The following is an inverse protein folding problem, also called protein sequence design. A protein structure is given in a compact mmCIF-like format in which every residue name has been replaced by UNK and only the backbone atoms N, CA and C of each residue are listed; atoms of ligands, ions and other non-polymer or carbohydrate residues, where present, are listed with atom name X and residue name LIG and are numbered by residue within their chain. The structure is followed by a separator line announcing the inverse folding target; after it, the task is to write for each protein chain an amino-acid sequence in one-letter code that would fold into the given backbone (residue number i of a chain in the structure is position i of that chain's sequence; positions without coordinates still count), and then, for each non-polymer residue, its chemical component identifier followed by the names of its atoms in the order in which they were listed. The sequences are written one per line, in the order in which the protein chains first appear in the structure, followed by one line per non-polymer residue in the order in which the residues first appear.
data_IF_871460049681
#
_entry.id   IF_871460049681
#
_cell.length_a   1.000
_cell.length_b   1.000
_cell.length_c   1.000
_cell.angle_alpha   90.00
_cell.angle_beta   90.00
_cell.angle_gamma   90.00
#
_symmetry.space_group_name_H-M   'P 1'
#
loop_
_entity.id
_entity.type
_entity.pdbx_description
1 polymer ?
#
# COMPACT_ATOMS: atom_id res chain seq x y z
N UNK A 1 -31.08 -14.84 30.16
CA UNK A 1 -29.86 -13.96 30.60
C UNK A 1 -28.61 -14.59 30.06
N UNK A 2 -28.46 -15.91 30.39
CA UNK A 2 -27.03 -16.25 29.88
C UNK A 2 -26.65 -15.92 28.30
N UNK A 3 -27.99 -16.13 27.44
CA UNK A 3 -27.20 -16.18 25.98
C UNK A 3 -26.49 -14.63 25.64
N UNK A 4 -27.58 -13.56 26.63
CA UNK A 4 -27.20 -12.00 26.69
C UNK A 4 -25.83 -11.89 27.21
N UNK A 5 -25.63 -12.72 28.07
CA UNK A 5 -24.09 -12.01 28.83
C UNK A 5 -23.29 -12.67 27.96
N UNK A 6 -23.26 -13.93 27.14
CA UNK A 6 -22.16 -14.58 26.02
C UNK A 6 -22.68 -13.48 25.02
N UNK A 7 -23.39 -13.14 24.36
CA UNK A 7 -23.39 -11.95 23.68
C UNK A 7 -22.54 -10.92 23.76
N UNK A 8 -22.74 -9.98 24.92
CA UNK A 8 -22.08 -8.74 25.18
C UNK A 8 -20.34 -9.14 25.42
N UNK A 9 -19.96 -10.33 26.19
CA UNK A 9 -18.83 -10.69 26.04
C UNK A 9 -17.78 -10.87 24.45
N UNK A 10 -18.75 -11.57 24.01
CA UNK A 10 -18.15 -11.96 22.63
C UNK A 10 -18.41 -10.58 21.69
N UNK A 11 -18.49 -9.28 21.97
CA UNK A 11 -18.87 -8.04 21.33
C UNK A 11 -17.93 -7.52 22.14
N UNK A 12 -17.83 -7.40 23.47
CA UNK A 12 -16.82 -6.81 23.91
C UNK A 12 -15.08 -7.68 23.93
N UNK A 13 -14.68 -8.48 23.27
CA UNK A 13 -13.84 -9.62 22.49
C UNK A 13 -13.24 -8.96 21.39
N UNK A 14 -14.51 -9.24 20.42
CA UNK A 14 -14.41 -8.34 19.61
C UNK A 14 -13.82 -7.14 18.99
N UNK A 15 -14.63 -6.22 19.70
CA UNK A 15 -13.54 -4.77 20.04
C UNK A 15 -12.21 -4.48 20.43
N UNK A 16 -12.27 -5.26 21.53
CA UNK A 16 -10.63 -4.98 21.92
C UNK A 16 -9.96 -5.60 20.78
N UNK A 17 -10.49 -6.81 20.23
CA UNK A 17 -9.20 -7.11 18.46
C UNK A 17 -9.33 -6.35 17.94
N UNK A 18 -10.69 -5.77 17.52
CA UNK A 18 -10.22 -4.32 17.12
C UNK A 18 -8.99 -3.32 16.68
N UNK A 19 -9.45 -2.96 18.31
CA UNK A 19 -8.87 -1.86 19.09
C UNK A 19 -7.39 -2.26 18.54
N UNK A 20 -6.85 -3.38 19.16
CA UNK A 20 -5.62 -3.84 19.34
C UNK A 20 -5.25 -3.97 17.98
N UNK A 21 -6.05 -4.21 16.89
CA UNK A 21 -5.33 -4.25 15.44
C UNK A 21 -5.17 -3.15 14.97
N UNK A 22 -5.74 -2.39 15.54
CA UNK A 22 -5.94 -0.82 14.51
C UNK A 22 -4.67 -0.38 15.33
N UNK A 23 -4.07 -0.42 16.56
CA UNK A 23 -2.98 0.21 17.41
C UNK A 23 -1.96 -0.24 16.43
N UNK A 24 -1.76 -1.87 16.20
CA UNK A 24 -0.54 -2.31 15.54
C UNK A 24 -0.69 -1.57 14.02
N UNK A 25 -1.73 -1.67 13.31
CA UNK A 25 -2.08 -0.74 12.51
C UNK A 25 -0.99 0.67 12.42
N UNK A 26 -1.39 1.74 13.35
CA UNK A 26 -1.03 2.52 13.76
C UNK A 26 0.49 3.10 14.20
N UNK A 27 1.50 1.74 15.07
CA UNK A 27 2.42 2.06 15.48
C UNK A 27 3.48 1.19 15.14
N UNK A 28 3.08 0.30 14.06
CA UNK A 28 4.04 -0.65 12.57
C UNK A 28 5.21 0.92 12.15
N UNK A 29 5.97 0.26 12.36
CA UNK A 29 7.44 0.79 11.35
C UNK A 29 6.95 0.88 10.16
N UNK A 30 7.09 1.68 8.67
CA UNK A 30 6.70 1.75 7.73
C UNK A 30 8.37 1.76 7.49
N UNK A 31 8.91 0.87 7.38
CA UNK A 31 10.65 1.22 6.93
C UNK A 31 10.31 1.31 5.21
N UNK A 32 11.25 2.47 4.94
CA UNK A 32 11.56 2.74 2.92
C UNK A 32 12.74 2.32 3.27
N UNK A 33 13.26 1.91 1.93
CA UNK A 33 14.90 2.24 1.98
C UNK A 33 15.36 3.29 1.70
N UNK A 34 16.56 3.65 2.21
CA UNK A 34 17.20 5.24 1.60
C UNK A 34 17.98 4.86 0.62
N UNK A 35 16.90 5.74 -0.61
CA UNK A 35 17.97 4.98 -2.44
C UNK A 35 18.04 6.67 -2.99
N UNK A 36 19.28 6.56 -3.16
CA UNK A 36 19.57 8.05 -4.29
C UNK A 36 18.13 8.19 -5.12
N UNK A 37 18.21 9.34 -5.62
CA UNK A 37 17.49 9.59 -7.29
C UNK A 37 17.86 8.77 -8.51
N UNK A 38 18.65 8.70 -8.30
CA UNK A 38 18.81 7.45 -9.51
C UNK A 38 18.74 6.06 -9.31
N UNK A 39 18.77 5.85 -8.02
CA UNK A 39 18.72 4.66 -8.02
C UNK A 39 17.13 3.95 -7.38
N UNK A 40 16.26 4.76 -7.01
CA UNK A 40 14.70 4.90 -7.16
C UNK A 40 14.02 4.86 -8.76
N UNK A 41 14.74 5.87 -9.97
CA UNK A 41 14.24 5.28 -11.09
C UNK A 41 14.94 3.82 -11.34
N UNK A 42 15.97 3.79 -11.53
CA UNK A 42 16.01 2.20 -12.17
C UNK A 42 15.15 1.15 -11.52
N UNK A 43 15.45 1.11 -10.12
CA UNK A 43 14.15 0.01 -9.30
C UNK A 43 12.73 0.45 -9.80
N UNK A 44 12.33 1.39 -10.08
CA UNK A 44 10.93 1.93 -10.49
C UNK A 44 10.65 1.27 -11.88
N UNK A 45 11.32 1.67 -12.66
CA UNK A 45 11.31 1.21 -13.74
C UNK A 45 11.87 -0.50 -14.07
N UNK A 46 12.73 -0.77 -13.63
CA UNK A 46 12.66 -2.53 -13.53
C UNK A 46 11.55 -3.03 -13.05
N UNK A 47 11.32 -2.49 -11.83
CA UNK A 47 9.48 -2.67 -11.32
C UNK A 47 8.48 -2.94 -11.81
N UNK A 48 8.50 -1.92 -12.57
CA UNK A 48 7.37 -1.56 -14.00
C UNK A 48 7.44 -3.10 -15.14
N UNK A 49 8.73 -2.45 -15.71
CA UNK A 49 8.95 -4.00 -16.46
C UNK A 49 8.47 -5.32 -15.85
N UNK A 50 9.13 -5.62 -15.01
CA UNK A 50 8.40 -6.91 -14.43
C UNK A 50 6.95 -7.12 -14.06
N UNK A 51 6.52 -6.48 -14.17
CA UNK A 51 5.05 -6.20 -13.90
C UNK A 51 4.09 -6.48 -15.30
N UNK A 52 4.93 -5.80 -15.95
CA UNK A 52 4.06 -5.58 -17.46
C UNK A 52 4.41 -7.34 -18.03
N UNK A 53 5.98 -7.32 -17.61
CA UNK A 53 5.82 -9.39 -18.14
C UNK A 53 5.45 -9.58 -17.56
N UNK A 54 5.28 -9.53 -15.82
CA UNK A 54 3.99 -10.32 -15.12
C UNK A 54 2.77 -10.55 -15.76
N UNK A 55 2.17 -9.53 -16.22
CA UNK A 55 0.62 -9.17 -16.98
C UNK A 55 0.76 -9.88 -18.35
N UNK A 56 2.17 -9.97 -19.12
CA UNK A 56 1.95 -10.32 -20.26
C UNK A 56 1.39 -12.15 -20.23
N UNK A 57 2.31 -12.68 -19.70
CA UNK A 57 2.41 -13.92 -19.42
C UNK A 57 1.10 -14.28 -18.98
N UNK A 58 -0.09 -13.64 -18.28
CA UNK A 58 -1.12 -14.19 -17.71
C UNK A 58 -2.29 -13.87 -18.45
N UNK A 59 -2.58 -13.22 -19.42
CA UNK A 59 -2.95 -12.13 -20.59
C UNK A 59 -2.49 -12.35 -21.88
N UNK A 60 -3.45 -13.77 -22.50
CA UNK A 60 -3.27 -13.71 -24.12
C UNK A 60 -3.63 -12.54 -24.63
N UNK A 61 -2.65 -12.73 -25.83
CA UNK A 61 -2.40 -11.20 -26.59
C UNK A 61 -1.47 -9.38 -25.94
N UNK A 62 -1.03 -9.37 -24.73
CA UNK A 62 -0.79 -8.79 -24.19
C UNK A 62 0.73 -8.84 -24.55
N UNK A 63 1.22 -7.95 -25.26
CA UNK A 63 2.74 -8.12 -25.51
C UNK A 63 3.58 -6.81 -24.31
N UNK A 64 4.46 -7.73 -23.77
CA UNK A 64 5.53 -6.47 -22.94
C UNK A 64 5.90 -5.53 -23.88
N UNK A 65 5.83 -4.26 -23.37
CA UNK A 65 7.01 -2.87 -23.66
C UNK A 65 7.89 -2.67 -22.80
N UNK A 66 8.98 -2.69 -22.66
CA UNK A 66 10.09 -2.57 -21.75
C UNK A 66 10.32 -0.85 -22.57
N UNK A 67 10.70 -0.69 -20.97
CA UNK A 67 10.33 1.12 -21.14
C UNK A 67 12.06 1.60 -20.09
N UNK A 68 12.74 2.41 -20.52
CA UNK A 68 13.94 2.80 -19.90
C UNK A 68 13.46 4.15 -19.06
N UNK A 69 14.34 4.57 -18.21
CA UNK A 69 14.07 5.74 -17.31
C UNK A 69 14.59 7.25 -18.08
N UNK A 70 15.22 7.26 -19.33
CA UNK A 70 15.45 8.03 -20.26
C UNK A 70 14.27 8.45 -21.41
N UNK A 71 13.48 7.35 -21.31
CA UNK A 71 12.61 7.11 -22.54
C UNK A 71 11.41 7.71 -21.62
N UNK A 72 11.04 7.84 -20.44
CA UNK A 72 9.62 8.04 -19.45
C UNK A 72 9.80 9.45 -19.27
N UNK A 73 8.34 9.87 -19.02
CA UNK A 73 7.57 11.22 -18.86
C UNK A 73 7.53 11.52 -17.81
N UNK A 74 8.51 12.19 -16.84
CA UNK A 74 8.14 12.89 -15.33
C UNK A 74 7.26 11.89 -14.43
N UNK A 75 5.95 12.75 -15.38
CA UNK A 75 4.88 12.44 -14.06
C UNK A 75 4.84 10.62 -14.12
N UNK A 76 4.96 9.83 -15.56
CA UNK A 76 5.01 8.35 -15.81
C UNK A 76 5.92 8.20 -14.47
N UNK A 77 7.25 8.71 -14.35
CA UNK A 77 8.74 8.25 -13.91
C UNK A 77 8.27 8.06 -12.35
N UNK A 78 7.38 9.23 -11.77
CA UNK A 78 6.53 9.72 -10.53
C UNK A 78 5.97 8.47 -10.18
N UNK A 79 5.11 7.79 -10.95
CA UNK A 79 3.48 7.11 -10.70
C UNK A 79 4.60 5.97 -10.15
N UNK A 80 5.69 5.45 -11.08
CA UNK A 80 6.36 4.09 -11.01
C UNK A 80 7.26 4.29 -9.99
N UNK A 81 7.58 5.04 -9.64
CA UNK A 81 8.32 5.38 -8.52
C UNK A 81 7.55 4.62 -7.48
N UNK A 82 6.44 5.98 -7.06
CA UNK A 82 5.39 5.55 -6.47
C UNK A 82 4.71 4.11 -6.16
N UNK A 83 4.35 3.70 -7.10
CA UNK A 83 4.17 2.03 -7.24
C UNK A 83 5.23 1.07 -6.45
N UNK A 84 6.63 1.40 -6.59
CA UNK A 84 7.15 0.96 -6.29
C UNK A 84 7.87 0.93 -5.02
N UNK A 85 7.39 1.92 -4.39
CA UNK A 85 7.56 2.10 -2.61
C UNK A 85 6.56 1.48 -1.98
N UNK A 86 5.61 1.81 -2.66
CA UNK A 86 4.14 0.71 -2.03
C UNK A 86 4.17 -0.74 -2.46
N UNK A 87 5.00 -0.92 -3.13
CA UNK A 87 5.35 -2.73 -3.51
C UNK A 87 6.08 -3.33 -2.38
N UNK A 88 7.01 -2.18 -1.94
CA UNK A 88 7.97 -2.28 -0.86
C UNK A 88 7.38 -2.42 0.46
N UNK A 89 6.58 -1.92 0.57
CA UNK A 89 5.49 -1.56 1.98
C UNK A 89 4.65 -2.40 2.34
N UNK A 90 4.18 -3.62 0.50
CA UNK A 90 2.96 -4.48 0.21
C UNK A 90 2.78 -5.45 1.67
N UNK A 91 3.89 -6.03 2.40
CA UNK A 91 3.64 -6.77 3.45
C UNK A 91 3.11 -6.17 4.47
N UNK A 92 2.88 -5.06 4.55
CA UNK A 92 2.02 -3.94 5.73
C UNK A 92 0.39 -4.07 5.84
N UNK A 93 -0.15 -5.41 4.48
CA UNK A 93 -0.97 -5.62 4.74
C UNK A 93 -1.27 -6.76 5.48
N UNK A 94 -0.56 -7.31 5.74
CA UNK A 94 -0.80 -8.49 6.49
C UNK A 94 -1.67 -8.09 8.00
N UNK A 95 -1.20 -6.67 8.48
CA UNK A 95 -1.66 -6.08 9.62
C UNK A 95 -3.55 -5.79 9.61
N UNK A 96 -3.53 -5.74 8.04
CA UNK A 96 -4.92 -5.56 7.76
C UNK A 96 -5.56 -6.67 7.85
N UNK A 97 -5.29 -7.80 7.19
CA UNK A 97 -5.69 -9.33 7.53
C UNK A 97 -5.67 -9.83 8.40
N UNK A 98 -4.85 -9.21 9.64
CA UNK A 98 -5.40 -9.74 11.34
C UNK A 98 -6.32 -9.32 11.70
N UNK A 99 -7.10 -8.03 11.43
CA UNK A 99 -8.40 -7.34 11.75
C UNK A 99 -9.83 -8.84 11.60
N UNK A 100 -10.77 -8.48 12.24
CA UNK A 100 -11.96 -9.02 12.10
C UNK A 100 -12.35 -8.27 11.39
N UNK A 101 -12.98 -9.21 9.87
CA UNK A 101 -13.65 -9.43 8.62
C UNK A 101 -14.46 -7.92 8.97
N UNK A 102 -15.05 -7.59 7.63
CA UNK A 102 -16.18 -6.39 7.38
C UNK A 102 -15.70 -5.02 7.46
N UNK A 103 -16.28 -4.51 8.33
CA UNK A 103 -15.74 -2.94 8.72
C UNK A 103 -14.60 -2.29 9.22
N UNK A 104 -14.00 -3.49 10.14
CA UNK A 104 -13.06 -3.21 10.64
C UNK A 104 -11.69 -3.45 9.74
N UNK A 105 -11.55 -4.95 8.55
CA UNK A 105 -11.01 -5.08 7.58
C UNK A 105 -10.82 -3.41 6.42
N UNK A 106 -11.72 -2.95 6.56
CA UNK A 106 -12.42 -1.71 5.64
C UNK A 106 -11.38 -0.29 6.10
N UNK A 107 -11.70 -0.28 7.91
CA UNK A 107 -10.98 1.19 8.12
C UNK A 107 -9.90 0.83 8.13
N UNK A 108 -9.09 -0.19 8.57
CA UNK A 108 -7.52 -0.85 8.70
C UNK A 108 -6.85 -0.36 7.59
N UNK A 109 -7.88 -1.01 6.23
CA UNK A 109 -6.98 -0.76 4.61
C UNK A 109 -6.97 0.84 4.89
N UNK A 110 -8.02 1.46 5.01
CA UNK A 110 -7.82 3.03 5.14
C UNK A 110 -6.81 3.68 5.69
N UNK A 111 -6.73 3.36 6.72
CA UNK A 111 -5.23 3.62 7.71
C UNK A 111 -4.53 3.34 6.99
N UNK A 112 -4.17 2.51 7.04
CA UNK A 112 -2.84 1.80 6.33
C UNK A 112 -2.07 2.60 4.78
N UNK A 113 -3.33 2.50 3.97
CA UNK A 113 -3.38 3.67 2.88
C UNK A 113 -2.68 4.68 3.06
N UNK A 114 -3.53 5.50 3.83
CA UNK A 114 -2.70 7.11 4.76
C UNK A 114 -1.35 6.58 4.86
N UNK A 115 -1.57 6.19 5.83
CA UNK A 115 0.03 6.00 6.78
C UNK A 115 1.08 5.81 5.55
N UNK A 116 0.87 4.68 4.21
CA UNK A 116 1.74 4.69 3.52
C UNK A 116 2.26 5.61 2.84
N UNK A 117 1.23 6.17 2.21
CA UNK A 117 1.20 7.61 1.39
C UNK A 117 2.25 8.61 2.42
N UNK A 118 2.03 8.63 3.59
CA UNK A 118 2.21 9.55 4.37
C UNK A 118 4.15 9.41 4.64
N UNK A 119 4.34 8.06 4.36
CA UNK A 119 5.60 7.37 5.05
C UNK A 119 6.47 7.93 3.57
N UNK A 120 5.90 7.65 2.56
CA UNK A 120 6.89 7.88 1.04
C UNK A 120 6.40 8.88 0.93
N UNK A 121 5.54 9.98 0.67
CA UNK A 121 5.81 11.44 0.73
C UNK A 121 6.69 12.06 1.94
N UNK A 122 6.98 11.74 3.03
CA UNK A 122 8.44 12.13 4.10
C UNK A 122 9.33 11.71 4.13
N UNK A 123 9.67 10.12 3.51
CA UNK A 123 11.17 9.51 2.88
C UNK A 123 11.60 9.95 1.48
N UNK A 124 10.65 10.60 0.54
CA UNK A 124 10.74 11.37 -0.68
C UNK A 124 10.16 12.27 -0.57
N UNK A 125 10.39 13.61 -0.59
CA UNK A 125 9.33 14.64 -1.19
C UNK A 125 8.59 15.15 -1.91
N UNK A 126 9.88 14.97 -3.06
CA UNK A 126 9.40 15.44 -4.78
C UNK A 126 8.39 14.51 -5.21
N UNK A 127 8.19 13.54 -4.63
CA UNK A 127 6.76 12.26 -4.87
C UNK A 127 5.93 12.87 -4.30
N UNK A 128 5.26 13.89 -3.15
CA UNK A 128 4.69 14.38 -2.22
C UNK A 128 3.24 14.69 -3.30
N UNK A 129 3.72 14.95 -4.57
CA UNK A 129 1.90 15.27 -5.52
C UNK A 129 1.75 14.27 -5.97
N UNK A 130 2.29 13.32 -6.45
CA UNK A 130 2.17 12.00 -6.55
C UNK A 130 0.94 11.09 -5.73
N UNK A 131 1.78 11.31 -4.66
CA UNK A 131 1.41 10.68 -3.31
C UNK A 131 -0.08 11.08 -3.20
N UNK A 132 -0.12 12.64 -2.89
CA UNK A 132 -1.59 12.80 -3.13
C UNK A 132 -2.95 12.37 -4.13
N UNK A 133 -2.20 12.07 -5.10
CA UNK A 133 -3.39 11.84 -6.41
C UNK A 133 -3.56 10.58 -6.15
N UNK A 134 -2.50 9.18 -5.74
CA UNK A 134 -3.12 8.20 -5.94
C UNK A 134 -3.39 7.69 -4.45
N UNK A 135 -3.08 8.40 -3.74
CA UNK A 135 -3.99 8.55 -1.95
C UNK A 135 -5.32 8.62 -2.63
N UNK A 136 -5.83 9.51 -3.14
CA UNK A 136 -7.06 10.32 -3.50
C UNK A 136 -7.85 9.11 -4.03
N UNK A 137 -6.91 8.68 -5.38
CA UNK A 137 -7.46 7.59 -6.23
C UNK A 137 -7.82 6.16 -5.41
N UNK A 138 -6.87 6.36 -4.29
CA UNK A 138 -6.96 4.25 -4.02
C UNK A 138 -7.85 4.74 -2.31
N UNK A 139 -8.46 5.85 -1.59
CA UNK A 139 -9.26 5.94 -0.83
C UNK A 139 -10.91 6.21 -1.82
N UNK A 140 -10.76 6.38 -2.94
CA UNK A 140 -12.06 6.53 -3.41
C UNK A 140 -12.65 5.40 -3.92
N UNK A 141 -12.10 3.92 -4.50
CA UNK A 141 -12.51 2.87 -4.66
C UNK A 141 -12.86 2.05 -2.89
#
# INVERSE_FOLDING_TARGET
MLRRRRAESLRRARLRRRERGLDAIRSASLELPALSPAELRALAVRHRNLRDAKRAALSWGHRPSAVSAESAVPAELARWQVEYLRDVLAPHSLLVEALPPGRSRAEGSRLLTERVFAAIAAAYPVLSRECRRQRAAALAG
#
